data_IF_641326181439
#
_entry.id   IF_641326181439
#
_cell.length_a   1.000
_cell.length_b   1.000
_cell.length_c   1.000
_cell.angle_alpha   90.00
_cell.angle_beta   90.00
_cell.angle_gamma   90.00
#
_symmetry.space_group_name_H-M   'P 1'
#
loop_
_entity.id
_entity.type
_entity.pdbx_description
1 polymer ?
#
# COMPACT_ATOMS: atom_id res chain seq x y z
N UNK A 1 8.34 16.49 -10.96
CA UNK A 1 6.81 17.17 -11.10
C UNK A 1 5.92 17.30 -9.67
N UNK A 2 6.30 15.59 -9.40
CA UNK A 2 5.43 14.95 -8.05
C UNK A 2 5.66 15.70 -7.08
N UNK A 3 6.60 15.79 -6.34
CA UNK A 3 7.58 16.09 -5.07
C UNK A 3 7.29 17.49 -5.19
N UNK A 4 7.08 18.68 -5.15
CA UNK A 4 6.41 19.68 -5.38
C UNK A 4 5.00 19.75 -4.88
N UNK A 5 4.46 18.71 -4.74
CA UNK A 5 3.00 18.94 -4.43
C UNK A 5 2.75 18.34 -3.42
N UNK A 6 3.56 17.40 -2.59
CA UNK A 6 3.75 16.35 -1.83
C UNK A 6 4.17 16.92 -0.33
N UNK A 7 4.06 16.63 0.50
CA UNK A 7 4.58 16.99 2.01
C UNK A 7 3.87 17.89 3.09
N UNK A 8 4.88 18.25 4.09
CA UNK A 8 4.22 19.11 4.86
C UNK A 8 4.21 20.39 4.73
N UNK A 9 2.84 20.94 5.24
CA UNK A 9 2.27 22.18 4.61
C UNK A 9 1.70 22.12 3.23
N UNK A 10 1.39 20.73 2.59
CA UNK A 10 0.62 20.86 1.47
C UNK A 10 -0.53 19.64 1.64
N UNK A 11 0.08 18.55 1.98
CA UNK A 11 -1.01 17.37 2.12
C UNK A 11 -0.37 16.59 3.70
N UNK A 12 0.44 16.11 3.71
CA UNK A 12 0.67 14.88 5.27
C UNK A 12 2.27 14.85 4.68
N UNK A 13 3.12 14.73 6.08
CA UNK A 13 4.37 15.01 5.88
C UNK A 13 4.89 13.46 5.42
N UNK A 14 4.03 11.79 5.45
CA UNK A 14 4.75 10.54 5.28
C UNK A 14 3.76 10.09 3.49
N UNK A 15 3.12 11.40 2.92
CA UNK A 15 2.79 11.05 2.09
C UNK A 15 3.98 10.51 0.85
N UNK A 16 5.24 10.87 0.52
CA UNK A 16 5.65 10.68 -0.28
C UNK A 16 6.33 8.82 -0.41
N UNK A 17 6.79 8.64 1.00
CA UNK A 17 7.09 7.31 1.60
C UNK A 17 5.86 5.98 1.19
N UNK A 18 4.51 6.42 2.11
CA UNK A 18 3.03 5.77 1.61
C UNK A 18 2.97 5.01 0.36
N UNK A 19 2.91 6.78 -0.73
CA UNK A 19 3.05 6.28 -2.28
C UNK A 19 3.81 5.37 -2.38
N UNK A 20 5.36 5.50 -2.56
CA UNK A 20 6.35 4.52 -2.76
C UNK A 20 5.88 3.35 -2.14
N UNK A 21 6.16 3.19 -1.13
CA UNK A 21 5.30 1.87 -0.67
C UNK A 21 4.57 1.08 -0.90
N UNK A 22 3.42 2.02 -1.26
CA UNK A 22 1.92 1.41 -2.36
C UNK A 22 3.00 1.25 -3.51
N UNK A 23 3.04 1.74 -3.96
CA UNK A 23 3.45 1.50 -5.39
C UNK A 23 4.56 0.35 -5.74
N UNK A 24 5.28 -0.14 -5.08
CA UNK A 24 6.35 -1.18 -4.66
C UNK A 24 5.55 -2.31 -4.50
N UNK A 25 4.61 -2.21 -3.39
CA UNK A 25 3.87 -3.38 -2.66
C UNK A 25 3.13 -4.35 -3.98
N UNK A 26 2.53 -2.71 -4.71
CA UNK A 26 1.21 -3.09 -5.77
C UNK A 26 1.94 -3.80 -7.45
N UNK A 27 3.43 -3.34 -7.61
CA UNK A 27 4.05 -3.69 -8.52
C UNK A 27 4.13 -5.21 -8.23
N UNK A 28 4.80 -5.66 -6.98
CA UNK A 28 5.54 -6.77 -6.67
C UNK A 28 4.34 -7.92 -6.54
N UNK A 29 3.06 -7.38 -6.06
CA UNK A 29 1.69 -8.42 -5.93
C UNK A 29 1.12 -8.26 -7.71
N UNK A 30 1.27 -7.73 -8.30
CA UNK A 30 1.33 -8.23 -10.07
C UNK A 30 1.74 -9.07 -10.56
N UNK A 31 3.28 -9.08 -10.26
CA UNK A 31 4.27 -9.78 -10.76
C UNK A 31 4.16 -11.75 -9.60
N UNK A 32 3.47 -11.30 -8.30
CA UNK A 32 2.66 -12.71 -7.95
C UNK A 32 1.39 -13.15 -8.61
N UNK A 33 0.48 -12.41 -8.79
CA UNK A 33 -0.60 -12.54 -9.23
C UNK A 33 -0.46 -13.03 -10.79
N UNK A 34 0.62 -12.95 -11.42
CA UNK A 34 0.85 -13.93 -12.98
C UNK A 34 1.56 -14.73 -12.39
N UNK A 35 2.42 -14.94 -11.92
CA UNK A 35 2.97 -15.85 -11.30
C UNK A 35 2.36 -17.23 -10.91
N UNK A 36 1.28 -16.84 -9.82
CA UNK A 36 0.40 -17.80 -9.56
C UNK A 36 -0.54 -18.38 -10.54
N UNK A 37 -0.85 -17.57 -11.79
CA UNK A 37 -2.08 -17.49 -12.84
C UNK A 37 -1.49 -18.35 -13.48
N UNK A 38 0.09 -18.36 -13.99
CA UNK A 38 0.54 -19.56 -14.86
C UNK A 38 1.33 -20.66 -13.90
N UNK A 39 1.82 -20.94 -12.75
CA UNK A 39 2.19 -22.27 -11.69
C UNK A 39 0.93 -22.13 -10.40
N UNK A 40 0.08 -21.86 -10.49
CA UNK A 40 -1.09 -22.09 -9.44
C UNK A 40 -0.12 -21.52 -7.94
N UNK A 41 -1.62 -21.30 -7.28
CA UNK A 41 -1.38 -20.84 -5.82
C UNK A 41 0.11 -21.51 -4.74
N UNK A 42 0.15 -22.53 -5.25
CA UNK A 42 1.53 -23.61 -4.64
C UNK A 42 2.35 -23.10 -4.85
N UNK A 43 2.70 -22.66 -5.66
CA UNK A 43 4.12 -21.87 -6.19
C UNK A 43 4.51 -21.00 -5.90
N UNK A 44 3.74 -20.55 -4.88
CA UNK A 44 4.17 -18.65 -4.52
C UNK A 44 4.93 -18.89 -3.01
N UNK A 45 5.92 -18.34 -2.58
CA UNK A 45 6.13 -17.87 -1.52
C UNK A 45 5.26 -17.23 -0.51
N UNK A 46 5.37 -17.43 0.88
CA UNK A 46 4.34 -17.20 1.73
C UNK A 46 4.26 -15.69 1.51
N UNK A 47 5.93 -14.67 1.56
CA UNK A 47 5.89 -13.31 1.13
C UNK A 47 4.90 -12.70 -0.14
N UNK A 48 5.19 -13.65 -1.12
CA UNK A 48 4.28 -13.35 -2.39
C UNK A 48 2.70 -13.52 -2.37
N UNK A 49 2.55 -14.17 -1.62
CA UNK A 49 0.84 -14.72 -1.48
C UNK A 49 0.73 -13.53 -0.38
N UNK A 50 0.96 -13.00 0.41
CA UNK A 50 0.94 -11.60 1.30
C UNK A 50 0.94 -10.72 -0.06
N UNK A 51 2.04 -10.03 -1.25
CA UNK A 51 1.63 -9.21 -1.69
C UNK A 51 0.68 -9.20 -2.99
N UNK A 52 0.41 -10.39 -3.10
CA UNK A 52 -1.17 -10.76 -4.17
C UNK A 52 -2.17 -10.48 -3.51
N UNK A 53 -2.39 -10.91 -2.16
CA UNK A 53 -3.74 -10.25 -1.71
C UNK A 53 -3.23 -8.73 -1.23
N UNK A 54 -2.53 -8.75 -1.18
CA UNK A 54 -2.39 -6.62 -1.01
C UNK A 54 -2.79 -6.13 -2.02
N UNK A 55 -2.78 -6.88 -3.93
CA UNK A 55 -2.94 -6.18 -5.34
C UNK A 55 -4.28 -6.19 -5.15
N UNK A 56 -4.59 -7.23 -4.98
CA UNK A 56 -6.40 -7.51 -4.57
C UNK A 56 -7.05 -6.20 -3.73
N UNK A 57 -6.45 -6.32 -3.15
CA UNK A 57 -6.98 -5.40 -1.41
C UNK A 57 -6.92 -3.75 -1.97
N UNK A 58 -5.60 -3.55 -3.07
CA UNK A 58 -5.49 -2.15 -3.37
C UNK A 58 -6.57 -1.50 -4.63
N UNK A 59 -7.08 -2.63 -5.40
CA UNK A 59 -7.54 -2.47 -6.47
C UNK A 59 -8.67 -2.34 -6.02
N UNK A 60 -9.53 -3.27 -4.80
CA UNK A 60 -10.96 -3.18 -4.14
C UNK A 60 -10.81 -1.78 -3.56
N UNK A 61 -10.07 -1.47 -2.97
CA UNK A 61 -10.38 -0.13 -1.73
C UNK A 61 -9.60 0.86 -2.40
N UNK A 62 -8.33 0.65 -2.61
CA UNK A 62 -7.70 1.94 -2.77
C UNK A 62 -8.15 2.82 -4.29
N UNK A 63 -7.90 1.92 -5.58
CA UNK A 63 -8.63 2.22 -6.58
C UNK A 63 -9.77 2.30 -6.61
N UNK A 64 -10.71 1.37 -6.65
CA UNK A 64 -12.82 1.50 -6.59
C UNK A 64 -13.09 2.02 -5.48
N UNK A 65 -12.83 3.47 -5.66
CA UNK A 65 -13.88 4.06 -5.24
C UNK A 65 -14.84 4.16 -4.55
N UNK A 66 -15.98 4.12 -6.16
CA UNK A 66 -17.50 4.55 -6.52
C UNK A 66 -16.96 5.64 -7.19
N UNK A 67 -18.82 5.74 -7.74
CA UNK A 67 -19.13 7.20 -8.48
C UNK A 67 -19.52 8.69 -7.51
N UNK A 68 -20.20 8.32 -6.47
CA UNK A 68 -20.13 9.36 -5.38
C UNK A 68 -19.41 9.88 -4.29
N UNK A 69 -18.46 8.93 -4.44
CA UNK A 69 -17.10 8.89 -3.00
C UNK A 69 -16.01 9.95 -3.62
N UNK A 70 -15.88 10.96 -2.77
CA UNK A 70 -15.21 12.12 -3.09
C UNK A 70 -14.25 12.12 -1.67
N UNK A 71 -13.13 11.18 -1.66
CA UNK A 71 -11.91 11.19 -0.48
C UNK A 71 -10.95 12.69 -0.51
N UNK A 72 -10.74 13.43 0.96
CA UNK A 72 -9.90 13.68 0.87
C UNK A 72 -8.38 13.05 0.86
N UNK A 73 -7.63 13.75 0.83
CA UNK A 73 -5.87 13.25 0.85
C UNK A 73 -5.70 12.49 1.78
N UNK A 74 -5.90 12.86 3.32
CA UNK A 74 -5.86 12.15 4.58
C UNK A 74 -6.38 10.90 4.74
N UNK A 75 -7.69 10.88 3.84
CA UNK A 75 -8.65 9.54 3.46
C UNK A 75 -7.97 8.52 3.09
N UNK A 76 -7.58 8.92 1.98
CA UNK A 76 -6.70 8.79 0.39
C UNK A 76 -5.36 7.53 1.44
N UNK A 77 -4.52 8.40 2.45
CA UNK A 77 -3.11 7.92 3.36
C UNK A 77 -3.41 6.75 4.44
N UNK A 78 -4.62 7.18 4.67
CA UNK A 78 -5.43 5.92 5.58
C UNK A 78 -5.47 4.99 4.96
N UNK A 79 -6.58 4.87 3.84
CA UNK A 79 -6.39 3.37 3.71
C UNK A 79 -5.62 2.84 2.99
N UNK A 80 -4.55 3.61 2.53
CA UNK A 80 -3.20 2.99 2.19
C UNK A 80 -2.42 3.14 3.46
N UNK A 81 -2.33 3.40 4.81
CA UNK A 81 -1.85 2.65 5.55
C UNK A 81 -2.54 0.99 6.36
N UNK A 82 -3.77 1.28 5.79
CA UNK A 82 -4.56 0.07 6.51
C UNK A 82 -4.42 -0.64 5.18
N UNK A 83 -4.08 -0.92 4.35
CA UNK A 83 -3.71 -1.71 3.39
C UNK A 83 -2.06 -2.29 3.17
N UNK A 84 -1.30 -1.66 3.78
CA UNK A 84 -0.02 -1.86 4.02
C UNK A 84 0.08 -2.79 5.18
N UNK A 85 -1.08 -3.03 6.34
CA UNK A 85 -0.86 -3.76 7.55
C UNK A 85 -1.18 -5.03 6.80
N UNK A 86 -1.60 -5.54 5.53
CA UNK A 86 -1.21 -7.11 4.65
C UNK A 86 -0.42 -7.22 4.53
N UNK A 87 1.34 -6.61 4.31
CA UNK A 87 2.05 -6.96 4.47
C UNK A 87 2.82 -7.07 6.16
N UNK A 88 3.80 -7.94 6.13
CA UNK A 88 4.72 -8.18 7.21
C UNK A 88 5.36 -7.00 7.56
N UNK A 89 5.47 -6.11 8.79
CA UNK A 89 6.41 -4.97 8.58
C UNK A 89 7.71 -5.06 8.45
N UNK A 90 8.77 -6.14 7.98
CA UNK A 90 9.55 -6.36 7.51
C UNK A 90 9.83 -5.61 6.39
N UNK A 91 8.63 -6.06 5.48
CA UNK A 91 8.39 -5.43 3.74
C UNK A 91 8.20 -4.18 3.61
N UNK A 92 8.39 -3.65 4.78
CA UNK A 92 7.67 -1.83 4.74
C UNK A 92 8.95 -0.71 4.84
N UNK A 93 9.82 -1.22 3.72
CA UNK A 93 11.06 -0.69 3.62
C UNK A 93 11.18 0.55 2.88
N UNK A 94 10.25 1.50 2.47
CA UNK A 94 10.20 2.76 1.78
C UNK A 94 9.38 3.61 2.51
N UNK A 95 9.06 3.34 4.06
CA UNK A 95 8.52 4.25 5.39
C UNK A 95 9.66 4.32 6.32
N UNK A 96 9.91 5.64 6.40
CA UNK A 96 10.66 5.79 7.37
C UNK A 96 10.42 5.45 9.09
N UNK A 97 11.13 5.25 10.06
CA UNK A 97 10.51 4.42 11.37
C UNK A 97 10.15 5.38 12.02
N UNK A 98 10.34 6.61 11.77
CA UNK A 98 9.38 7.84 12.41
C UNK A 98 7.59 7.94 12.26
N UNK A 99 7.50 7.72 11.22
CA UNK A 99 6.20 7.30 10.24
C UNK A 99 5.50 6.31 10.61
N UNK A 100 6.52 4.72 10.61
CA UNK A 100 6.07 3.99 11.44
C UNK A 100 5.66 3.91 12.15
N UNK A 101 6.37 4.68 13.58
CA UNK A 101 5.79 4.93 14.87
C UNK A 101 4.00 5.32 14.91
N UNK A 102 4.51 6.89 14.28
CA UNK A 102 3.51 7.80 14.33
C UNK A 102 2.01 6.77 13.42
N UNK A 103 1.94 6.42 12.28
CA UNK A 103 1.04 6.32 11.44
C UNK A 103 0.58 4.66 11.28
N UNK A 104 1.24 3.54 11.68
CA UNK A 104 1.13 2.55 11.20
C UNK A 104 -0.28 2.23 11.96
N UNK A 105 -1.21 1.06 11.98
CA UNK A 105 -2.49 1.57 12.57
C UNK A 105 -2.00 0.50 13.63
N UNK A 106 -2.31 0.51 14.98
CA UNK A 106 -1.96 -0.28 16.47
C UNK A 106 -3.64 -1.34 16.34
N UNK A 107 -3.64 -2.63 15.43
CA UNK A 107 -4.54 -3.27 15.49
C UNK A 107 -4.46 -3.89 16.57
N UNK A 108 -5.87 -3.76 17.75
CA UNK A 108 -6.24 -4.59 18.84
C UNK A 108 -6.19 -5.99 18.96
#
# INVERSE_FOLDING_TARGET
>A
LKDKGIGRGKTREDHSDVLNQLFAAYARGKEAKELMAILGEAALSDTDKYFARFADEFERRYVSQGYETNRTIEETLEIGWDLLTLLPKAELKRIRDEYLEKYYPKKE
#
